data_IF_637982906129
#
_entry.id   IF_637982906129
#
_cell.length_a   1.000
_cell.length_b   1.000
_cell.length_c   1.000
_cell.angle_alpha   90.00
_cell.angle_beta   90.00
_cell.angle_gamma   90.00
#
_symmetry.space_group_name_H-M   'P 1'
#
loop_
_entity.id
_entity.type
_entity.pdbx_description
1 polymer ?
#
# COMPACT_ATOMS: atom_id res chain seq x y z
N UNK A 1 -23.96 5.89 -16.22
CA UNK A 1 -22.61 4.66 -16.32
C UNK A 1 -23.00 5.18 -14.62
N UNK A 2 -22.10 3.76 -13.66
CA UNK A 2 -21.68 4.07 -12.45
C UNK A 2 -20.29 4.67 -12.47
N UNK A 3 -20.41 5.59 -11.41
CA UNK A 3 -18.93 6.30 -11.11
C UNK A 3 -18.33 5.19 -10.17
N UNK A 4 -18.49 3.78 -10.10
CA UNK A 4 -17.76 2.88 -9.80
C UNK A 4 -17.70 1.68 -10.27
N UNK A 5 -16.57 1.02 -10.26
CA UNK A 5 -15.54 -0.34 -10.36
C UNK A 5 -15.51 -1.33 -9.64
N UNK A 6 -16.41 -2.16 -9.36
CA UNK A 6 -16.06 -3.35 -8.78
C UNK A 6 -14.88 -4.03 -9.30
N UNK A 7 -14.08 -4.49 -8.77
CA UNK A 7 -12.40 -5.85 -8.82
C UNK A 7 -12.55 -6.85 -8.57
N UNK A 8 -13.20 -8.20 -9.13
CA UNK A 8 -12.86 -9.76 -8.48
C UNK A 8 -11.77 -10.57 -8.79
N UNK A 9 -11.56 -11.94 -8.83
CA UNK A 9 -11.41 -12.32 -9.09
C UNK A 9 -11.72 -14.48 -8.48
N UNK A 10 -11.49 -15.12 -9.01
CA UNK A 10 -12.24 -16.35 -8.77
C UNK A 10 -10.93 -17.71 -9.84
N UNK A 11 -10.44 -18.62 -8.63
CA UNK A 11 -9.73 -19.82 -8.96
C UNK A 11 -9.77 -20.68 -8.47
N UNK A 12 -9.90 -21.58 -8.63
CA UNK A 12 -9.59 -22.92 -8.48
C UNK A 12 -8.53 -23.22 -7.84
N UNK A 13 -8.05 -23.07 -6.32
CA UNK A 13 -6.78 -23.32 -5.54
C UNK A 13 -6.72 -24.85 -4.92
N UNK A 14 -7.48 -26.11 -4.96
CA UNK A 14 -7.85 -27.30 -4.82
C UNK A 14 -8.43 -27.72 -3.45
N UNK A 15 -9.41 -26.08 -3.07
CA UNK A 15 -9.48 -26.60 -1.72
C UNK A 15 -10.76 -27.18 -1.15
N UNK A 16 -11.46 -28.07 -2.23
CA UNK A 16 -12.35 -29.12 -2.27
C UNK A 16 -11.62 -30.40 -1.96
N UNK A 17 -9.97 -30.43 -1.67
CA UNK A 17 -9.37 -31.65 -1.23
C UNK A 17 -9.15 -31.66 -0.16
N UNK A 18 -9.66 -30.59 0.72
CA UNK A 18 -9.26 -30.66 2.18
C UNK A 18 -10.01 -31.40 2.60
N UNK A 19 -10.02 -31.78 4.37
CA UNK A 19 -10.80 -32.20 5.20
C UNK A 19 -12.06 -31.99 5.69
N UNK A 20 -12.78 -32.45 6.08
CA UNK A 20 -14.35 -31.88 6.74
C UNK A 20 -14.69 -30.48 6.94
N UNK A 21 -14.81 -29.71 6.97
CA UNK A 21 -15.04 -28.50 8.14
C UNK A 21 -14.31 -27.33 6.91
N UNK A 22 -13.46 -27.54 6.23
CA UNK A 22 -12.10 -26.84 5.36
C UNK A 22 -12.39 -26.56 3.93
N UNK A 23 -13.16 -27.87 3.82
CA UNK A 23 -13.22 -27.99 2.34
C UNK A 23 -15.08 -27.36 1.34
N UNK A 24 -14.37 -27.06 0.55
CA UNK A 24 -15.43 -26.18 -0.68
C UNK A 24 -14.67 -26.58 -1.93
N UNK A 25 -15.74 -27.12 -2.57
CA UNK A 25 -15.77 -27.86 -3.93
C UNK A 25 -15.86 -26.45 -5.04
N UNK A 26 -14.68 -25.89 -6.63
CA UNK A 26 -14.88 -25.05 -6.71
C UNK A 26 -16.04 -25.07 -7.73
N UNK A 27 -16.91 -25.75 -7.41
CA UNK A 27 -18.26 -25.84 -8.27
C UNK A 27 -18.88 -24.49 -7.00
N UNK A 28 -18.87 -24.63 -5.99
CA UNK A 28 -19.86 -24.34 -4.48
C UNK A 28 -19.26 -22.15 -5.18
N UNK A 29 -18.26 -22.51 -5.15
CA UNK A 29 -17.57 -21.08 -5.47
C UNK A 29 -18.28 -20.40 -6.78
N UNK A 30 -17.76 -21.41 -7.75
CA UNK A 30 -18.88 -20.97 -9.21
C UNK A 30 -20.47 -20.47 -8.92
N UNK A 31 -21.30 -21.37 -8.04
CA UNK A 31 -22.73 -20.76 -7.65
C UNK A 31 -22.47 -19.74 -7.21
N UNK A 32 -21.81 -18.99 -6.57
CA UNK A 32 -21.61 -18.07 -5.35
C UNK A 32 -21.49 -16.88 -6.46
N UNK A 33 -20.10 -16.86 -7.38
CA UNK A 33 -20.06 -16.29 -8.22
C UNK A 33 -21.02 -15.59 -9.02
N UNK A 34 -21.62 -16.60 -9.18
CA UNK A 34 -22.91 -16.72 -10.14
C UNK A 34 -23.64 -15.78 -10.01
N UNK A 35 -23.84 -15.45 -8.50
CA UNK A 35 -24.96 -14.28 -7.58
C UNK A 35 -24.17 -12.86 -7.56
N UNK A 36 -22.87 -13.46 -7.61
CA UNK A 36 -22.31 -11.79 -7.89
C UNK A 36 -22.20 -11.46 -8.83
N UNK A 37 -22.46 -11.55 -9.97
CA UNK A 37 -22.33 -11.57 -11.22
C UNK A 37 -23.54 -10.65 -11.30
N UNK A 38 -24.41 -10.66 -10.90
CA UNK A 38 -25.56 -9.78 -11.02
C UNK A 38 -25.59 -8.16 -10.43
N UNK A 39 -24.36 -7.87 -10.04
CA UNK A 39 -23.97 -6.48 -9.41
C UNK A 39 -24.46 -5.80 -10.79
N UNK A 40 -25.21 -4.43 -10.82
CA UNK A 40 -25.32 -3.77 -11.70
C UNK A 40 -24.28 -2.25 -12.02
N UNK A 41 -23.01 -2.64 -11.13
CA UNK A 41 -21.70 -1.76 -11.16
C UNK A 41 -21.08 -2.37 -12.67
N UNK A 42 -20.32 -0.99 -12.86
CA UNK A 42 -19.03 -2.10 -13.79
C UNK A 42 -18.42 -3.21 -13.14
N UNK A 43 -18.09 -4.26 -14.21
CA UNK A 43 -17.23 -5.03 -13.28
C UNK A 43 -15.61 -5.82 -13.82
N UNK A 44 -15.05 -5.65 -13.43
CA UNK A 44 -13.02 -6.12 -13.88
C UNK A 44 -13.14 -7.22 -13.12
N UNK A 45 -12.84 -8.47 -14.09
CA UNK A 45 -12.90 -9.66 -12.97
C UNK A 45 -11.70 -10.33 -13.75
N UNK A 46 -10.93 -11.03 -12.68
CA UNK A 46 -9.52 -11.86 -13.02
C UNK A 46 -9.64 -13.30 -12.92
N UNK A 47 -9.39 -14.40 -13.62
CA UNK A 47 -9.95 -15.41 -14.12
C UNK A 47 -8.53 -16.22 -14.67
N UNK A 48 -9.03 -17.67 -14.76
CA UNK A 48 -8.04 -18.34 -15.78
C UNK A 48 -9.04 -18.00 -17.10
N UNK A 49 -8.54 -18.94 -18.19
CA UNK A 49 -9.42 -18.15 -19.64
C UNK A 49 -10.66 -18.81 -19.57
N UNK A 50 -10.71 -20.24 -19.35
CA UNK A 50 -12.25 -21.11 -18.85
C UNK A 50 -13.10 -20.49 -18.92
N UNK A 51 -13.31 -19.22 -17.68
CA UNK A 51 -13.98 -18.59 -17.03
C UNK A 51 -14.77 -17.05 -17.91
N UNK A 52 -13.62 -17.07 -18.85
CA UNK A 52 -14.39 -15.77 -19.74
C UNK A 52 -15.59 -16.16 -19.99
N UNK A 53 -16.31 -17.51 -20.78
CA UNK A 53 -16.96 -17.32 -21.50
C UNK A 53 -18.42 -17.92 -20.96
N UNK A 54 -17.92 -18.21 -19.02
CA UNK A 54 -19.01 -18.36 -17.64
C UNK A 54 -19.42 -17.10 -17.77
N UNK A 55 -18.46 -16.47 -17.80
CA UNK A 55 -18.69 -14.88 -17.18
C UNK A 55 -19.63 -13.90 -18.12
N UNK A 56 -19.39 -13.97 -19.76
CA UNK A 56 -19.96 -13.49 -20.74
C UNK A 56 -21.52 -14.04 -21.32
N UNK A 57 -21.58 -15.30 -20.76
CA UNK A 57 -22.90 -15.94 -20.83
C UNK A 57 -23.61 -15.10 -19.85
N UNK A 58 -23.35 -14.49 -18.62
CA UNK A 58 -24.33 -14.03 -17.53
C UNK A 58 -24.11 -12.07 -17.78
N UNK A 59 -22.94 -11.68 -18.03
CA UNK A 59 -22.98 -10.46 -18.21
C UNK A 59 -22.45 -10.17 -19.62
N UNK A 60 -22.90 -8.63 -19.92
CA UNK A 60 -22.92 -7.61 -21.00
C UNK A 60 -21.39 -7.24 -21.07
N UNK A 61 -20.74 -7.46 -21.97
CA UNK A 61 -19.47 -6.88 -22.24
C UNK A 61 -19.20 -5.16 -21.95
N UNK A 62 -20.67 -4.44 -22.11
CA UNK A 62 -20.46 -3.00 -22.04
C UNK A 62 -20.20 -2.68 -20.26
N UNK A 63 -20.33 -3.29 -19.50
CA UNK A 63 -20.62 -3.25 -18.19
C UNK A 63 -19.27 -4.30 -17.80
N UNK A 64 -18.64 -5.20 -18.54
CA UNK A 64 -17.53 -6.06 -17.90
C UNK A 64 -16.36 -5.78 -18.62
N UNK A 65 -15.32 -6.07 -17.47
CA UNK A 65 -13.84 -6.16 -18.47
C UNK A 65 -13.80 -8.01 -18.02
N UNK A 66 -13.12 -8.90 -19.09
CA UNK A 66 -12.33 -9.70 -18.30
C UNK A 66 -10.55 -9.68 -18.53
N UNK A 67 -10.30 -10.01 -17.53
CA UNK A 67 -8.27 -10.36 -17.58
C UNK A 67 -8.31 -11.84 -17.03
N UNK A 68 -7.75 -12.12 -18.17
CA UNK A 68 -6.71 -13.44 -18.20
C UNK A 68 -5.60 -13.18 -16.83
N UNK A 69 -5.91 -14.20 -15.89
CA UNK A 69 -4.75 -14.10 -15.06
C UNK A 69 -4.63 -15.87 -14.20
N UNK A 70 -3.49 -16.50 -14.92
CA UNK A 70 -3.65 -17.90 -14.81
C UNK A 70 -3.21 -18.40 -13.27
N UNK A 71 -3.00 -19.21 -12.34
CA UNK A 71 -2.70 -19.51 -11.12
C UNK A 71 -1.52 -19.44 -11.09
N UNK A 72 -0.60 -19.44 -12.18
CA UNK A 72 0.82 -20.23 -11.52
C UNK A 72 1.21 -17.92 -11.69
N UNK A 73 0.46 -17.28 -11.96
CA UNK A 73 0.99 -15.57 -11.92
C UNK A 73 0.89 -15.45 -10.41
N UNK A 74 0.33 -16.14 -9.64
CA UNK A 74 0.81 -16.04 -7.82
C UNK A 74 1.92 -16.56 -7.47
N UNK A 75 2.33 -18.09 -8.34
CA UNK A 75 4.09 -18.46 -7.99
C UNK A 75 4.72 -17.88 -8.49
N UNK A 76 4.73 -17.03 -9.28
CA UNK A 76 5.47 -16.20 -10.14
C UNK A 76 6.05 -14.67 -9.42
N UNK A 77 5.25 -14.90 -8.22
CA UNK A 77 5.51 -13.36 -7.45
C UNK A 77 6.28 -13.68 -6.53
N UNK A 78 7.17 -12.35 -6.46
CA UNK A 78 8.10 -12.50 -5.60
C UNK A 78 7.90 -12.72 -3.75
N UNK A 79 6.72 -12.71 -3.59
CA UNK A 79 6.72 -13.31 -2.13
C UNK A 79 6.25 -14.91 -2.02
N UNK A 80 5.87 -15.49 -3.29
CA UNK A 80 5.59 -17.21 -3.26
C UNK A 80 6.40 -17.65 -2.60
N UNK A 81 7.80 -17.52 -2.43
CA UNK A 81 9.20 -18.17 -1.98
C UNK A 81 8.93 -18.09 -0.19
N UNK A 82 8.57 -17.12 0.05
CA UNK A 82 8.62 -16.67 1.62
C UNK A 82 7.60 -17.35 2.28
N UNK A 83 6.23 -17.01 1.48
CA UNK A 83 4.91 -17.64 2.33
C UNK A 83 5.54 -19.12 2.01
N UNK A 84 5.87 -19.39 1.25
CA UNK A 84 5.58 -21.28 1.18
C UNK A 84 7.16 -21.54 2.71
N UNK A 85 7.77 -20.95 2.71
CA UNK A 85 8.84 -21.15 3.54
C UNK A 85 7.94 -21.03 5.22
N UNK A 86 7.30 -20.02 5.31
CA UNK A 86 6.40 -19.65 6.51
C UNK A 86 5.25 -20.55 6.61
N UNK A 87 4.49 -21.23 5.76
CA UNK A 87 3.17 -22.20 6.09
C UNK A 87 4.11 -23.62 6.25
N UNK A 88 5.34 -23.53 6.27
CA UNK A 88 6.20 -25.01 6.06
C UNK A 88 6.62 -24.83 7.68
N UNK A 89 6.72 -24.26 8.14
CA UNK A 89 7.48 -23.78 9.39
C UNK A 89 6.64 -24.37 10.64
N UNK A 90 7.15 -25.10 11.42
CA UNK A 90 6.64 -25.86 12.62
C UNK A 90 6.34 -24.60 13.71
N UNK A 91 7.08 -23.55 13.83
CA UNK A 91 6.82 -22.73 14.87
C UNK A 91 5.77 -21.85 14.95
N UNK A 92 5.58 -21.52 13.42
CA UNK A 92 4.13 -20.81 12.76
C UNK A 92 2.85 -21.50 12.65
N UNK A 93 3.15 -23.13 12.20
CA UNK A 93 2.19 -24.20 12.26
C UNK A 93 1.67 -24.03 14.02
N UNK A 94 2.38 -24.11 14.88
CA UNK A 94 1.90 -24.41 15.85
C UNK A 94 1.48 -23.00 16.96
N UNK A 95 1.35 -21.80 16.08
CA UNK A 95 1.08 -20.51 17.22
C UNK A 95 -0.40 -20.88 17.34
N UNK A 96 -0.96 -21.47 16.74
CA UNK A 96 -2.43 -21.80 17.21
C UNK A 96 -3.04 -23.04 16.68
N UNK A 97 -3.78 -24.04 17.56
CA UNK A 97 -4.48 -25.46 17.04
C UNK A 97 -5.26 -25.20 16.33
N UNK A 98 -5.83 -24.71 15.49
CA UNK A 98 -6.73 -24.55 14.19
C UNK A 98 -6.23 -24.37 12.85
N UNK A 99 -4.22 -23.66 13.35
CA UNK A 99 -3.56 -23.32 12.10
C UNK A 99 -3.45 -24.28 10.97
N UNK A 100 -2.47 -25.45 11.27
CA UNK A 100 -2.39 -26.91 10.83
C UNK A 100 -2.99 -27.32 9.78
N UNK A 101 -4.50 -27.24 9.97
CA UNK A 101 -5.47 -27.65 9.40
C UNK A 101 -6.23 -26.58 8.84
N UNK A 102 -5.73 -25.20 8.55
CA UNK A 102 -6.18 -24.41 7.55
C UNK A 102 -6.04 -24.04 6.45
N UNK A 103 -6.85 -23.72 5.67
CA UNK A 103 -6.64 -23.08 4.39
C UNK A 103 -5.28 -22.57 4.12
N UNK A 104 -4.75 -21.82 4.90
CA UNK A 104 -3.36 -21.17 4.94
C UNK A 104 -2.32 -22.13 5.04
N UNK A 105 -2.54 -23.03 5.67
CA UNK A 105 -1.19 -24.22 5.93
C UNK A 105 -1.28 -24.99 4.70
N UNK A 106 -2.42 -25.65 4.45
CA UNK A 106 -3.03 -27.18 3.73
C UNK A 106 -2.78 -26.07 1.85
N UNK A 107 -3.09 -24.98 1.60
CA UNK A 107 -3.14 -25.23 0.29
C UNK A 107 -1.82 -24.16 0.21
N UNK A 108 -0.96 -24.34 -0.92
CA UNK A 108 -0.30 -23.55 -1.50
C UNK A 108 -0.10 -22.51 -1.82
N UNK A 109 -1.41 -21.93 -2.64
CA UNK A 109 -2.04 -20.94 -3.41
C UNK A 109 -3.00 -19.76 -2.56
N UNK A 110 -3.25 -20.59 -1.42
CA UNK A 110 -4.23 -19.32 -0.40
C UNK A 110 -3.83 -18.19 -0.20
N UNK A 111 -2.35 -18.33 0.38
CA UNK A 111 -1.94 -16.62 1.19
C UNK A 111 -1.29 -16.35 -0.11
N UNK A 112 -0.75 -16.68 -1.69
CA UNK A 112 -0.30 -15.81 -2.64
C UNK A 112 -1.69 -15.24 -3.59
N UNK A 113 -3.02 -16.01 -3.18
CA UNK A 113 -4.02 -15.24 -3.93
C UNK A 113 -4.30 -14.49 -2.76
N UNK A 114 -4.80 -14.56 -1.59
CA UNK A 114 -5.48 -13.45 -0.43
C UNK A 114 -4.35 -12.40 -0.71
N UNK A 115 -3.27 -12.62 -0.65
CA UNK A 115 -2.35 -11.59 -0.53
C UNK A 115 -1.92 -10.50 -1.87
N UNK A 116 -2.86 -11.58 -3.08
CA UNK A 116 -2.26 -10.07 -4.28
C UNK A 116 -3.40 -9.58 -4.50
N UNK A 117 -4.55 -9.43 -3.51
CA UNK A 117 -6.24 -8.55 -4.00
C UNK A 117 -5.95 -6.84 -3.83
N UNK A 118 -4.64 -6.54 -3.51
CA UNK A 118 -4.28 -5.33 -3.57
C UNK A 118 -3.29 -4.99 -4.60
N UNK A 119 -3.18 -5.84 -4.89
CA UNK A 119 -1.79 -6.09 -6.28
C UNK A 119 -2.70 -5.99 -7.97
N UNK A 120 -4.05 -7.07 -7.75
CA UNK A 120 -4.89 -6.73 -8.74
C UNK A 120 -5.81 -5.82 -9.03
N UNK A 121 -6.25 -5.20 -7.26
CA UNK A 121 -6.55 -4.17 -7.59
C UNK A 121 -6.07 -2.49 -8.07
N UNK A 122 -4.92 -2.79 -7.83
CA UNK A 122 -3.86 -1.65 -8.87
C UNK A 122 -3.63 -2.19 -9.85
N UNK A 123 -3.63 -3.55 -10.76
CA UNK A 123 -3.41 -3.64 -12.53
C UNK A 123 -4.88 -3.15 -12.46
N UNK A 124 -6.30 -3.94 -12.15
CA UNK A 124 -7.35 -2.93 -12.34
C UNK A 124 -7.60 -1.97 -12.46
N UNK A 125 -7.19 -0.89 -11.46
CA UNK A 125 -7.00 0.61 -12.00
C UNK A 125 -6.07 1.27 -12.81
N UNK A 126 -4.57 0.41 -13.60
CA UNK A 126 -4.03 0.77 -14.31
C UNK A 126 -4.53 0.07 -15.83
N UNK A 127 -5.64 -0.71 -15.62
CA UNK A 127 -6.28 -1.84 -17.40
C UNK A 127 -7.95 -0.86 -17.16
N UNK A 128 -8.10 -0.48 -16.49
CA UNK A 128 -9.27 -0.27 -16.31
C UNK A 128 -10.41 0.64 -18.05
N UNK A 129 -11.21 0.17 -18.11
CA UNK A 129 -11.85 0.79 -19.35
C UNK A 129 -12.88 1.45 -19.19
N UNK A 130 -14.06 1.74 -17.95
CA UNK A 130 -14.69 2.18 -17.80
C UNK A 130 -14.36 3.92 -17.30
N UNK A 131 -13.14 4.11 -16.52
CA UNK A 131 -12.84 5.70 -16.04
C UNK A 131 -13.65 5.57 -14.66
N UNK A 132 -14.00 4.99 -14.34
CA UNK A 132 -14.95 5.28 -13.01
C UNK A 132 -13.76 6.37 -11.67
N UNK A 133 -14.37 6.74 -10.67
CA UNK A 133 -13.91 7.64 -9.83
C UNK A 133 -13.32 6.90 -8.83
N UNK A 134 -14.05 5.81 -8.41
CA UNK A 134 -13.98 4.77 -7.10
C UNK A 134 -13.75 3.23 -7.74
N UNK A 135 -13.00 2.49 -6.90
CA UNK A 135 -12.42 1.57 -7.38
C UNK A 135 -12.52 0.67 -5.55
N UNK A 136 -13.23 -0.54 -5.94
CA UNK A 136 -13.29 -1.48 -4.94
C UNK A 136 -13.06 -3.31 -4.99
N UNK A 137 -12.21 -3.83 -4.39
CA UNK A 137 -12.50 -5.00 -4.11
C UNK A 137 -13.55 -5.86 -3.90
N UNK A 138 -13.77 -6.60 -4.65
CA UNK A 138 -14.93 -7.90 -3.72
C UNK A 138 -14.68 -9.22 -4.37
N UNK A 139 -14.87 -9.99 -3.15
CA UNK A 139 -14.49 -11.43 -3.00
C UNK A 139 -15.35 -11.91 -3.89
N UNK A 140 -14.90 -13.16 -5.34
CA UNK A 140 -15.75 -13.74 -5.80
C UNK A 140 -16.61 -14.55 -5.12
N UNK A 141 -16.47 -15.27 -4.13
CA UNK A 141 -17.02 -15.79 -3.05
C UNK A 141 -17.93 -15.35 -2.23
N UNK A 142 -18.11 -14.10 -2.36
CA UNK A 142 -18.65 -13.09 -0.84
C UNK A 142 -20.05 -12.91 -0.76
N UNK A 143 -20.92 -13.74 -2.07
CA UNK A 143 -22.30 -14.46 -1.61
C UNK A 143 -22.41 -15.80 -0.83
N UNK A 144 -21.48 -15.92 -0.43
CA UNK A 144 -21.35 -17.54 0.35
C UNK A 144 -21.57 -17.30 2.07
N UNK A 145 -21.59 -15.38 2.02
CA UNK A 145 -21.70 -15.57 3.71
C UNK A 145 -22.75 -13.92 3.58
N UNK A 146 -22.82 -13.20 2.62
CA UNK A 146 -23.60 -12.26 2.19
C UNK A 146 -24.90 -12.53 1.26
N UNK A 147 -26.14 -11.85 1.40
CA UNK A 147 -27.27 -12.46 0.94
C UNK A 147 -27.25 -11.35 -0.47
N UNK A 148 -26.92 -11.98 -1.51
CA UNK A 148 -26.66 -10.83 -2.97
C UNK A 148 -28.12 -9.51 -2.64
N UNK A 149 -28.90 -9.85 -2.07
CA UNK A 149 -30.02 -8.77 -2.25
C UNK A 149 -29.48 -7.56 -1.44
N UNK A 150 -28.70 -7.84 -0.85
CA UNK A 150 -28.29 -6.39 0.00
C UNK A 150 -27.30 -5.49 -1.24
N UNK A 151 -26.53 -5.75 -2.02
CA UNK A 151 -25.91 -5.26 -3.39
C UNK A 151 -26.19 -5.34 -4.41
N UNK A 152 -27.26 -6.14 -4.75
CA UNK A 152 -27.33 -6.68 -6.37
C UNK A 152 -27.90 -5.90 -6.99
N UNK A 153 -28.59 -4.83 -6.50
CA UNK A 153 -29.73 -4.40 -6.96
C UNK A 153 -29.66 -2.61 -6.95
N UNK A 154 -30.58 -2.01 -7.01
CA UNK A 154 -31.20 -0.24 -6.95
C UNK A 154 -29.49 0.10 -7.08
N UNK A 155 -28.70 -0.36 -7.33
CA UNK A 155 -26.94 0.80 -7.07
C UNK A 155 -26.37 0.84 -5.70
N UNK A 156 -27.12 -0.13 -4.96
CA UNK A 156 -26.64 0.08 -4.34
C UNK A 156 -25.35 0.58 -3.77
N UNK A 157 -24.44 -0.03 -4.25
CA UNK A 157 -22.85 0.42 -4.08
C UNK A 157 -22.31 1.81 -4.68
N UNK A 158 -23.13 2.46 -5.67
CA UNK A 158 -23.04 4.21 -5.94
C UNK A 158 -23.24 4.92 -4.59
N UNK A 159 -23.97 4.38 -3.50
CA UNK A 159 -24.24 4.82 -2.31
C UNK A 159 -22.67 5.39 -1.44
N UNK A 160 -21.75 4.32 -2.08
CA UNK A 160 -20.37 4.30 -1.02
C UNK A 160 -19.64 5.80 -1.45
N UNK A 161 -19.86 6.44 -3.05
CA UNK A 161 -19.26 7.73 -3.19
C UNK A 161 -19.67 8.95 -2.07
N UNK A 162 -20.68 8.43 -1.40
CA UNK A 162 -21.03 9.75 -0.73
C UNK A 162 -20.16 9.96 0.71
N UNK A 163 -19.90 8.71 1.02
CA UNK A 163 -19.21 8.26 2.06
C UNK A 163 -17.69 8.22 2.05
N UNK A 164 -16.98 8.00 1.32
CA UNK A 164 -15.46 7.65 1.16
C UNK A 164 -14.77 8.74 0.35
N UNK A 165 -13.75 9.21 1.15
CA UNK A 165 -12.82 10.12 0.54
C UNK A 165 -11.29 9.54 0.63
N UNK A 166 -11.25 8.41 1.74
CA UNK A 166 -9.49 8.03 1.70
C UNK A 166 -10.13 6.69 1.00
N UNK A 167 -9.31 5.65 0.62
CA UNK A 167 -9.05 4.08 0.65
C UNK A 167 -9.41 3.69 2.01
N UNK A 168 -10.17 2.89 2.02
CA UNK A 168 -11.35 2.33 3.42
C UNK A 168 -11.72 0.80 2.94
N UNK A 169 -11.45 0.27 4.49
CA UNK A 169 -11.87 -1.20 4.73
C UNK A 169 -13.06 -1.48 5.70
N UNK A 170 -13.70 -2.53 5.28
CA UNK A 170 -14.47 -3.07 6.61
C UNK A 170 -13.86 -3.76 7.66
N UNK A 171 -14.15 -3.19 9.09
CA UNK A 171 -13.57 -3.73 10.12
C UNK A 171 -14.42 -4.27 11.21
N UNK A 172 -14.09 -4.88 12.07
CA UNK A 172 -14.96 -5.62 12.94
C UNK A 172 -13.94 -5.21 14.41
N UNK A 173 -14.73 -5.22 15.78
CA UNK A 173 -14.33 -4.60 16.81
C UNK A 173 -13.68 -6.89 17.54
N UNK A 174 -12.16 -6.86 17.16
CA UNK A 174 -11.85 -8.21 17.74
C UNK A 174 -10.66 -7.80 19.32
N UNK A 175 -10.40 -8.83 20.06
CA UNK A 175 -9.36 -8.82 21.12
C UNK A 175 -9.28 -10.05 20.77
N UNK A 176 -7.65 -9.90 20.45
CA UNK A 176 -6.69 -11.14 20.46
C UNK A 176 -6.22 -11.56 21.36
N UNK A 177 -5.59 -12.35 21.64
CA UNK A 177 -4.33 -12.55 22.78
C UNK A 177 -2.99 -13.44 22.38
N UNK A 178 -3.00 -13.88 21.00
CA UNK A 178 -1.86 -14.28 20.90
C UNK A 178 -1.34 -14.49 19.46
N UNK A 179 -2.33 -14.31 18.46
CA UNK A 179 -2.36 -14.40 17.07
C UNK A 179 -3.72 -13.76 16.34
N UNK A 180 -3.43 -12.89 15.09
CA UNK A 180 -4.80 -12.74 14.31
C UNK A 180 -4.10 -13.38 12.91
N UNK A 181 -5.21 -14.52 12.81
CA UNK A 181 -5.07 -15.21 11.30
C UNK A 181 -3.95 -16.00 11.03
N UNK A 182 -2.51 -16.15 11.90
CA UNK A 182 -1.73 -16.58 12.43
C UNK A 182 -0.40 -15.60 12.58
N UNK A 183 -0.91 -14.43 12.31
CA UNK A 183 0.09 -13.48 12.49
C UNK A 183 0.46 -13.51 14.01
N UNK A 184 1.47 -13.15 14.77
CA UNK A 184 1.82 -12.70 16.01
C UNK A 184 1.26 -11.63 16.79
N UNK A 185 0.74 -11.78 17.42
CA UNK A 185 -0.24 -10.73 17.46
C UNK A 185 0.65 -9.03 18.52
N UNK A 186 1.76 -9.65 19.23
CA UNK A 186 2.35 -8.82 19.57
C UNK A 186 3.09 -7.90 18.76
N UNK A 187 3.68 -8.92 17.43
CA UNK A 187 4.68 -8.35 16.52
C UNK A 187 3.59 -7.28 15.96
N UNK A 188 2.18 -7.74 15.37
CA UNK A 188 1.23 -7.04 14.97
C UNK A 188 0.97 -5.75 15.72
N UNK A 189 0.84 -5.81 16.75
CA UNK A 189 1.06 -4.65 17.71
C UNK A 189 2.10 -3.57 17.54
N UNK A 190 3.48 -4.05 17.57
CA UNK A 190 4.56 -3.64 17.32
C UNK A 190 4.89 -2.43 15.92
N UNK A 191 4.01 -3.55 14.72
CA UNK A 191 4.41 -3.04 13.37
C UNK A 191 2.98 -1.56 13.40
N UNK A 192 1.78 -2.07 13.97
CA UNK A 192 1.11 -0.96 13.81
C UNK A 192 1.35 0.18 15.03
N UNK A 193 1.70 0.49 15.72
CA UNK A 193 2.33 1.07 16.74
C UNK A 193 1.66 1.44 17.77
N UNK A 194 0.26 0.64 17.81
CA UNK A 194 -0.51 0.96 19.09
C UNK A 194 -1.26 -0.70 18.88
N UNK A 195 -2.13 -0.66 20.25
CA UNK A 195 -3.15 -2.27 20.15
C UNK A 195 -3.82 -2.35 19.32
N UNK A 196 -3.95 -3.24 18.40
CA UNK A 196 -4.90 -3.92 17.63
C UNK A 196 -6.14 -4.18 18.16
N UNK A 197 -7.04 -3.66 18.32
CA UNK A 197 -8.44 -4.20 18.95
C UNK A 197 -9.78 -4.39 17.59
N UNK A 198 -9.46 -4.33 16.57
CA UNK A 198 -10.30 -4.39 15.34
C UNK A 198 -8.89 -5.22 14.16
N UNK A 199 -10.09 -5.85 13.35
CA UNK A 199 -9.52 -6.47 12.04
C UNK A 199 -10.48 -6.37 10.98
N UNK A 200 -9.48 -5.83 9.81
CA UNK A 200 -10.02 -5.52 9.00
C UNK A 200 -10.83 -6.81 7.79
N UNK A 201 -11.47 -6.92 7.39
CA UNK A 201 -12.24 -8.05 6.14
C UNK A 201 -11.65 -7.89 4.62
N UNK A 202 -11.23 -8.77 4.32
CA UNK A 202 -10.60 -8.94 2.83
C UNK A 202 -11.31 -9.35 2.01
N UNK A 203 -13.28 -8.99 2.71
CA UNK A 203 -13.86 -9.92 1.47
C UNK A 203 -13.90 -8.25 0.73
N UNK A 204 -14.42 -7.36 1.33
CA UNK A 204 -14.07 -5.74 0.55
C UNK A 204 -13.76 -5.07 0.89
N UNK A 205 -13.02 -4.38 0.01
CA UNK A 205 -12.64 -2.71 0.30
C UNK A 205 -11.92 -2.16 -0.99
N UNK A 206 -11.74 -0.43 -0.39
CA UNK A 206 -11.37 -0.06 -1.83
C UNK A 206 -11.45 1.42 -1.80
N UNK A 207 -11.63 2.45 -2.55
CA UNK A 207 -11.89 3.99 -2.39
C UNK A 207 -11.77 4.63 -3.96
N UNK A 208 -11.33 6.10 -3.19
CA UNK A 208 -10.92 6.98 -4.97
C UNK A 208 -9.81 6.32 -5.35
N UNK A 209 -10.19 6.03 -6.66
CA UNK A 209 -9.47 5.47 -7.94
C UNK A 209 -7.69 5.96 -7.70
N UNK A 210 -7.54 7.15 -7.39
CA UNK A 210 -6.20 7.62 -7.28
C UNK A 210 -5.87 7.40 -6.55
N UNK A 211 -6.40 6.95 -4.94
CA UNK A 211 -5.08 6.89 -3.71
C UNK A 211 -5.02 5.14 -3.85
N UNK A 212 -5.17 4.25 -4.54
CA UNK A 212 -5.03 2.51 -5.02
C UNK A 212 -3.46 2.67 -5.01
N UNK A 213 -2.86 3.27 -5.91
CA UNK A 213 -0.87 3.48 -6.40
C UNK A 213 -0.60 3.56 -4.44
N UNK A 214 -0.34 4.57 -4.36
CA UNK A 214 0.02 4.77 -2.63
C UNK A 214 -0.50 3.43 -1.98
N UNK A 215 -1.68 2.98 -1.52
CA UNK A 215 -2.10 1.96 -0.73
C UNK A 215 -1.11 1.07 -1.83
N UNK A 216 -1.20 0.58 -2.84
CA UNK A 216 -0.33 -0.56 -3.29
C UNK A 216 1.12 -0.45 -2.73
N UNK A 217 1.91 0.62 -2.71
CA UNK A 217 2.86 0.81 -2.27
C UNK A 217 3.46 0.92 -0.79
N UNK A 218 2.22 0.82 0.06
CA UNK A 218 2.20 1.12 1.27
C UNK A 218 1.73 -0.90 1.93
N UNK A 219 1.21 -1.22 1.16
CA UNK A 219 0.68 -2.53 1.30
C UNK A 219 2.23 -3.53 1.04
N UNK A 220 2.50 -3.50 0.03
CA UNK A 220 3.78 -4.39 -0.19
C UNK A 220 5.13 -4.21 0.42
N UNK A 221 5.22 -2.82 1.07
CA UNK A 221 6.34 -2.53 1.48
C UNK A 221 5.81 -3.24 2.97
N UNK A 222 4.61 -3.27 3.73
CA UNK A 222 4.18 -3.72 4.86
C UNK A 222 4.57 -5.21 4.62
N UNK A 223 4.25 -6.07 3.53
CA UNK A 223 3.97 -7.61 3.40
C UNK A 223 5.55 -7.81 3.17
N UNK A 224 5.96 -6.92 2.01
CA UNK A 224 7.23 -7.50 2.26
C UNK A 224 8.41 -7.45 3.36
N UNK A 225 8.19 -6.35 4.55
CA UNK A 225 9.06 -6.62 5.96
C UNK A 225 8.37 -7.50 6.77
N UNK A 226 7.14 -7.82 6.50
CA UNK A 226 6.93 -8.66 7.56
C UNK A 226 7.30 -10.12 7.24
N UNK A 227 6.81 -10.41 5.91
CA UNK A 227 7.35 -11.84 5.07
C UNK A 227 8.79 -11.97 5.19
N UNK A 228 9.68 -11.07 4.81
CA UNK A 228 11.23 -10.97 5.14
C UNK A 228 11.70 -11.47 6.86
N UNK A 229 10.62 -11.14 7.28
CA UNK A 229 11.10 -11.62 9.20
C UNK A 229 10.03 -12.93 9.64
N UNK A 230 9.61 -13.06 9.05
CA UNK A 230 8.60 -14.87 8.87
C UNK A 230 7.71 -14.38 9.93
N UNK A 231 6.86 -13.23 9.43
CA UNK A 231 5.71 -12.70 10.37
C UNK A 231 4.88 -12.45 8.78
N UNK A 232 3.96 -13.65 9.11
CA UNK A 232 2.78 -13.84 8.31
C UNK A 232 1.26 -14.39 9.10
N UNK A 233 0.26 -13.46 8.62
CA UNK A 233 -1.00 -13.88 8.65
C UNK A 233 -1.90 -14.28 7.53
N UNK A 234 -2.92 -13.46 6.91
CA UNK A 234 -3.86 -12.92 5.77
C UNK A 234 -3.70 -11.72 5.60
N UNK A 235 -4.16 -11.13 4.42
CA UNK A 235 -4.31 -10.37 3.78
C UNK A 235 -4.90 -9.05 4.94
N UNK A 236 -5.62 -9.95 5.82
CA UNK A 236 -6.46 -9.10 6.75
C UNK A 236 -5.58 -8.53 8.04
N UNK A 237 -4.38 -9.42 8.35
CA UNK A 237 -3.51 -8.53 9.17
C UNK A 237 -2.38 -7.53 8.64
N UNK A 238 -2.24 -7.62 7.60
CA UNK A 238 -1.87 -6.09 6.78
C UNK A 238 -2.73 -4.88 6.71
N UNK A 239 -4.02 -5.07 6.28
CA UNK A 239 -5.21 -4.62 6.31
C UNK A 239 -5.19 -3.52 7.65
N UNK A 240 -5.41 -4.85 8.87
CA UNK A 240 -5.52 -3.99 10.07
C UNK A 240 -4.18 -2.87 10.89
N UNK A 241 -2.98 -3.57 10.38
CA UNK A 241 -1.97 -2.76 10.67
C UNK A 241 -2.27 -1.48 10.02
N UNK A 242 -2.11 -1.12 8.37
CA UNK A 242 -2.79 0.04 7.74
C UNK A 242 -3.45 1.01 8.14
N UNK A 243 -5.05 0.30 8.90
CA UNK A 243 -5.88 0.90 9.88
C UNK A 243 -5.14 1.87 10.65
N UNK A 244 -4.52 1.65 11.56
CA UNK A 244 -3.63 2.13 12.60
C UNK A 244 -2.62 3.15 11.90
N UNK A 245 -1.60 2.37 11.32
CA UNK A 245 -0.12 3.18 10.90
C UNK A 245 -0.42 4.07 9.66
N UNK A 246 -1.51 4.10 8.89
CA UNK A 246 -1.57 5.15 7.95
C UNK A 246 -3.07 5.82 8.28
N UNK A 247 -3.71 6.24 8.92
CA UNK A 247 -5.23 6.64 9.21
C UNK A 247 -5.49 8.41 8.33
N UNK A 248 -4.20 8.67 8.16
CA UNK A 248 -4.17 9.93 7.21
C UNK A 248 -4.53 9.48 5.93
N UNK A 249 -3.89 8.29 5.11
CA UNK A 249 -4.53 8.21 3.88
C UNK A 249 -5.73 6.84 3.83
N UNK A 250 -6.26 6.53 5.14
CA UNK A 250 -7.16 4.87 5.22
C UNK A 250 -8.03 5.39 6.28
N UNK A 251 -9.21 5.10 6.20
CA UNK A 251 -10.53 5.08 6.93
C UNK A 251 -10.76 3.15 6.86
N UNK A 252 -11.53 3.44 7.91
CA UNK A 252 -13.12 2.41 7.88
C UNK A 252 -13.67 2.42 8.61
N UNK A 253 -14.95 1.27 8.04
CA UNK A 253 -16.21 1.06 8.40
C UNK A 253 -16.19 0.09 9.41
N UNK A 254 -16.85 0.51 10.42
CA UNK A 254 -16.55 -0.74 11.70
C UNK A 254 -18.01 -1.44 11.56
N UNK A 255 -18.20 -2.25 11.71
CA UNK A 255 -19.07 -3.66 12.02
C UNK A 255 -19.48 -3.91 13.06
N UNK A 256 -19.89 -4.48 13.51
CA UNK A 256 -20.49 -5.22 14.78
C UNK A 256 -19.23 -6.22 14.67
N UNK A 257 -19.38 -7.20 16.58
CA UNK A 257 -18.12 -8.16 16.78
C UNK A 257 -18.44 -9.30 16.39
N UNK A 258 -19.67 -9.66 15.58
CA UNK A 258 -20.00 -11.00 14.53
C UNK A 258 -18.72 -10.79 13.63
N UNK A 259 -18.60 -10.04 13.09
CA UNK A 259 -17.73 -9.48 12.05
C UNK A 259 -17.92 -10.51 10.75
N UNK A 260 -19.57 -10.14 10.98
CA UNK A 260 -20.31 -10.69 9.33
C UNK A 260 -20.24 -9.54 8.14
N UNK A 261 -19.44 -9.12 7.27
CA UNK A 261 -19.56 -8.11 6.63
C UNK A 261 -20.35 -7.81 5.88
N UNK A 262 -21.73 -9.13 6.29
CA UNK A 262 -23.01 -8.63 5.44
C UNK A 262 -23.85 -7.47 6.09
N UNK A 263 -23.37 -6.78 7.80
CA UNK A 263 -23.82 -6.10 8.26
C UNK A 263 -23.36 -5.10 7.39
N UNK A 264 -22.01 -4.70 7.25
CA UNK A 264 -21.61 -3.84 6.04
C UNK A 264 -22.65 -3.21 5.09
N UNK A 265 -22.89 -4.52 4.39
CA UNK A 265 -24.39 -3.89 3.18
C UNK A 265 -25.75 -3.50 3.62
N UNK A 266 -25.74 -4.11 4.79
CA UNK A 266 -26.99 -3.79 5.72
C UNK A 266 -26.95 -2.00 5.99
N UNK A 267 -26.16 -1.45 6.28
CA UNK A 267 -25.87 -0.34 6.63
C UNK A 267 -25.69 0.39 5.65
N UNK A 268 -25.21 0.04 4.44
CA UNK A 268 -25.36 0.49 3.16
C UNK A 268 -26.58 1.03 2.53
N UNK A 269 -27.09 -0.05 2.39
CA UNK A 269 -28.83 -0.29 1.80
C UNK A 269 -29.42 0.68 2.95
N UNK A 270 -29.10 1.04 3.80
CA UNK A 270 -30.06 2.06 4.91
C UNK A 270 -29.73 2.76 4.95
N UNK A 271 -28.37 3.46 4.60
CA UNK A 271 -28.01 4.96 4.65
C UNK A 271 -27.36 5.04 6.38
N UNK A 272 -26.95 4.07 7.09
CA UNK A 272 -26.21 3.64 8.46
C UNK A 272 -24.64 3.76 8.40
N UNK A 273 -24.16 3.80 7.15
CA UNK A 273 -22.56 3.57 7.59
C UNK A 273 -22.64 4.74 8.50
N UNK A 274 -21.25 4.46 8.94
CA UNK A 274 -20.01 5.23 9.82
C UNK A 274 -18.70 5.11 9.08
N UNK A 275 -18.12 5.63 8.71
CA UNK A 275 -17.04 5.82 8.33
C UNK A 275 -16.40 6.11 10.11
N UNK A 276 -15.40 5.75 10.25
CA UNK A 276 -14.42 5.90 11.12
C UNK A 276 -12.45 6.32 10.35
N UNK A 277 -11.47 6.75 11.30
CA UNK A 277 -10.22 6.85 11.21
C UNK A 277 -9.86 6.46 12.72
N UNK A 278 -8.56 5.87 12.60
CA UNK A 278 -8.17 6.02 14.29
C UNK A 278 -7.36 7.54 14.03
N UNK A 279 -7.99 8.17 15.32
CA UNK A 279 -6.86 8.94 15.86
C UNK A 279 -5.26 8.28 15.69
N UNK A 280 -4.98 9.39 15.19
CA UNK A 280 -3.24 9.16 15.05
C UNK A 280 -2.97 9.72 16.37
N UNK A 281 -2.86 9.68 17.64
CA UNK A 281 -2.37 10.47 18.82
C UNK A 281 -1.39 11.30 17.74
N UNK A 282 -1.92 12.43 16.83
CA UNK A 282 -0.93 13.74 16.69
C UNK A 282 -0.18 13.83 18.06
N UNK A 283 0.67 13.22 18.37
CA UNK A 283 1.39 14.26 19.37
C UNK A 283 1.53 15.30 18.13
N UNK A 284 1.17 16.46 18.73
CA UNK A 284 1.23 17.90 18.28
C UNK A 284 2.75 18.41 18.21
N UNK A 285 3.40 17.83 17.93
CA UNK A 285 4.88 17.80 17.69
C UNK A 285 4.68 18.74 16.19
N UNK A 286 4.12 19.34 15.80
CA UNK A 286 4.33 20.22 14.39
C UNK A 286 6.08 20.28 14.04
N UNK A 287 6.80 19.44 13.33
CA UNK A 287 7.53 19.46 12.51
C UNK A 287 7.71 20.95 12.34
N UNK A 288 8.80 21.04 12.66
CA UNK A 288 9.12 22.85 12.33
C UNK A 288 9.68 22.69 10.73
N UNK A 289 9.27 22.95 9.68
CA UNK A 289 10.06 22.97 7.93
C UNK A 289 11.14 23.49 8.46
N UNK A 290 11.46 24.88 9.12
CA UNK A 290 12.55 25.76 9.40
C UNK A 290 13.53 25.28 10.28
N UNK A 291 13.35 23.61 11.09
CA UNK A 291 14.27 23.18 11.51
C UNK A 291 14.58 22.09 10.74
N UNK A 292 14.46 22.26 9.72
CA UNK A 292 14.85 20.96 8.29
C UNK A 292 16.00 21.40 7.50
N UNK A 293 17.24 20.81 7.41
CA UNK A 293 17.65 21.03 6.19
C UNK A 293 18.03 19.93 4.62
N UNK A 294 18.17 20.83 3.72
CA UNK A 294 18.49 20.06 2.90
C UNK A 294 20.03 19.82 2.35
N UNK A 295 20.64 18.74 2.22
CA UNK A 295 21.97 18.82 1.82
C UNK A 295 22.81 18.24 0.55
N UNK A 296 22.84 18.99 -0.42
CA UNK A 296 23.60 18.33 -1.94
C UNK A 296 24.81 18.16 -2.07
N UNK A 297 25.62 16.81 -1.95
CA UNK A 297 26.75 17.03 -2.18
C UNK A 297 26.84 16.69 -3.79
N UNK A 298 27.88 17.43 -4.37
CA UNK A 298 28.35 17.92 -5.96
C UNK A 298 29.89 17.11 -6.33
N UNK A 299 30.04 16.90 -7.50
CA UNK A 299 31.63 16.79 -7.98
C UNK A 299 31.78 17.14 -9.50
N UNK A 300 31.90 18.45 -9.94
CA UNK A 300 32.22 18.95 -11.09
C UNK A 300 30.93 18.22 -12.25
N UNK A 301 29.88 18.77 -11.91
CA UNK A 301 28.71 18.10 -12.68
C UNK A 301 27.38 18.83 -12.22
N UNK A 302 28.09 20.33 -12.47
CA UNK A 302 26.43 21.42 -11.82
C UNK A 302 24.96 21.07 -13.06
N UNK A 303 25.26 19.92 -14.02
CA UNK A 303 23.95 19.71 -14.91
C UNK A 303 23.53 18.56 -14.02
N UNK A 304 23.57 17.55 -13.19
CA UNK A 304 23.15 16.56 -12.50
C UNK A 304 22.34 17.30 -11.54
N UNK A 305 23.27 18.53 -10.18
CA UNK A 305 22.69 19.09 -9.72
C UNK A 305 21.29 19.69 -9.98
N UNK A 306 21.36 20.71 -10.74
CA UNK A 306 20.32 21.19 -12.04
C UNK A 306 19.42 19.88 -12.18
N UNK A 307 19.36 18.78 -12.43
CA UNK A 307 18.42 18.08 -12.65
C UNK A 307 17.74 17.26 -11.47
N UNK A 308 18.68 17.20 -10.24
CA UNK A 308 18.07 16.81 -9.25
C UNK A 308 17.21 17.81 -8.30
N UNK A 309 17.44 19.23 -8.35
CA UNK A 309 16.83 20.33 -7.84
C UNK A 309 14.94 20.03 -8.52
N UNK A 310 15.60 20.47 -9.99
CA UNK A 310 14.45 20.68 -10.86
C UNK A 310 13.18 18.94 -10.20
N UNK A 311 14.12 18.16 -10.62
CA UNK A 311 12.79 17.46 -10.42
C UNK A 311 12.30 16.96 -8.62
N UNK A 312 13.19 17.64 -7.78
CA UNK A 312 12.81 18.07 -6.41
C UNK A 312 11.35 18.72 -6.60
N UNK A 313 11.55 20.02 -7.10
CA UNK A 313 10.91 20.91 -7.23
C UNK A 313 9.08 20.91 -7.70
N UNK A 314 9.50 19.86 -9.04
CA UNK A 314 8.56 19.00 -9.53
C UNK A 314 7.15 18.58 -8.70
N UNK A 315 7.96 18.00 -7.96
CA UNK A 315 6.94 17.12 -6.75
C UNK A 315 6.98 17.16 -5.33
N UNK A 316 7.81 18.21 -4.98
CA UNK A 316 7.74 18.63 -3.66
C UNK A 316 7.89 20.05 -3.64
N UNK A 317 7.51 20.92 -4.49
CA UNK A 317 7.76 22.68 -4.56
C UNK A 317 7.63 23.15 -3.17
N UNK A 318 6.66 23.28 -2.52
CA UNK A 318 6.34 23.88 -1.44
C UNK A 318 6.98 23.56 -0.12
N UNK A 319 7.58 22.47 -0.67
CA UNK A 319 8.55 21.98 0.98
C UNK A 319 10.16 22.22 0.08
N UNK A 320 10.90 22.22 -0.48
CA UNK A 320 11.75 22.41 -1.60
C UNK A 320 12.33 23.75 -0.92
N UNK A 321 11.02 25.11 -1.44
CA UNK A 321 11.35 26.05 -0.82
C UNK A 321 11.28 26.72 0.29
N UNK A 322 10.73 26.01 1.32
CA UNK A 322 10.71 26.52 2.68
C UNK A 322 12.05 26.16 3.25
N UNK A 323 12.84 24.71 3.02
CA UNK A 323 14.03 24.33 3.67
C UNK A 323 15.02 24.90 3.61
N UNK A 324 15.73 25.39 4.66
CA UNK A 324 17.41 25.57 4.40
C UNK A 324 17.93 24.64 3.58
N UNK A 325 18.79 25.18 2.84
CA UNK A 325 19.65 24.37 1.69
C UNK A 325 21.04 24.63 1.53
N UNK A 326 21.69 23.51 1.57
CA UNK A 326 23.09 23.82 1.25
C UNK A 326 23.76 22.84 0.41
N UNK A 327 24.80 23.20 -0.53
CA UNK A 327 25.42 22.81 -1.53
C UNK A 327 26.69 22.49 -0.82
N UNK A 328 27.49 21.00 -0.72
CA UNK A 328 28.61 21.09 -0.50
C UNK A 328 29.22 20.81 -2.10
N UNK A 329 29.79 22.04 -2.77
CA UNK A 329 30.53 22.03 -4.09
C UNK A 329 32.18 21.21 -3.45
N UNK A 330 32.25 20.10 -3.81
CA UNK A 330 33.28 18.69 -3.36
C UNK A 330 34.76 19.10 -4.93
N UNK A 331 34.05 19.91 -6.07
CA UNK A 331 34.71 19.65 -7.11
C UNK A 331 35.96 20.18 -6.94
N UNK A 332 37.05 19.66 -7.64
CA UNK A 332 38.04 19.72 -8.13
C UNK A 332 38.56 20.91 -9.59
N UNK A 333 37.50 20.77 -9.83
CA UNK A 333 37.18 21.81 -11.61
C UNK A 333 37.12 23.21 -11.07
N UNK A 334 37.59 24.13 -10.83
CA UNK A 334 37.62 25.87 -10.70
C UNK A 334 36.57 26.18 -12.17
N UNK A 335 36.65 25.34 -12.92
CA UNK A 335 35.76 25.97 -14.19
C UNK A 335 34.22 26.33 -13.48
N UNK A 336 33.39 24.81 -13.09
CA UNK A 336 32.57 25.00 -12.48
C UNK A 336 31.71 25.73 -11.52
N UNK A 337 32.76 26.24 -10.60
CA UNK A 337 32.27 27.25 -9.73
C UNK A 337 31.74 28.50 -9.75
N UNK A 338 31.58 28.76 -11.01
CA UNK A 338 30.49 29.83 -11.02
C UNK A 338 28.62 29.47 -11.46
N UNK A 339 29.15 28.64 -12.46
CA UNK A 339 28.01 27.89 -12.32
C UNK A 339 27.07 27.35 -11.54
N UNK A 340 27.78 26.19 -10.46
CA UNK A 340 27.38 26.30 -8.94
C UNK A 340 26.54 27.26 -8.59
N UNK A 341 27.35 28.62 -8.34
CA UNK A 341 27.21 29.92 -7.60
C UNK A 341 25.58 30.59 -8.16
N UNK A 342 26.08 29.90 -9.67
CA UNK A 342 24.23 30.41 -10.38
C UNK A 342 23.23 29.70 -10.03
N UNK A 343 23.38 28.94 -9.97
CA UNK A 343 22.39 27.85 -9.61
C UNK A 343 21.86 27.68 -8.25
N UNK A 344 23.07 28.01 -7.18
CA UNK A 344 22.72 28.64 -5.60
C UNK A 344 21.94 29.59 -5.45
N UNK A 345 21.90 30.94 -6.62
CA UNK A 345 21.18 31.91 -6.49
C UNK A 345 20.01 31.37 -6.74
N UNK A 346 20.26 30.81 -7.91
CA UNK A 346 18.51 30.37 -8.79
C UNK A 346 17.29 29.54 -7.74
N UNK A 347 18.40 28.57 -7.20
CA UNK A 347 17.67 27.50 -6.46
C UNK A 347 17.83 28.12 -4.51
N UNK A 348 17.98 29.00 -3.98
CA UNK A 348 18.38 29.48 -2.99
C UNK A 348 18.85 28.45 -2.03
N UNK A 349 20.29 28.19 -2.45
CA UNK A 349 21.15 27.42 -1.26
C UNK A 349 22.14 28.12 -1.51
N UNK A 350 22.67 27.97 0.15
CA UNK A 350 23.95 28.25 0.32
C UNK A 350 25.35 27.34 -0.30
N UNK A 351 26.00 27.87 -0.98
CA UNK A 351 27.34 27.18 -1.86
C UNK A 351 28.10 27.22 -0.55
N UNK A 352 28.73 26.02 -0.27
CA UNK A 352 29.98 25.88 0.34
C UNK A 352 31.15 25.17 -0.46
N UNK A 353 31.94 25.68 -0.57
CA UNK A 353 33.11 25.36 -1.58
C UNK A 353 34.34 24.59 -0.63
N UNK A 354 34.60 23.57 -1.25
CA UNK A 354 35.60 22.54 -0.33
C UNK A 354 36.45 22.06 -1.25
N UNK A 355 38.28 21.59 -1.16
CA UNK A 355 38.83 20.82 -1.83
C UNK A 355 38.04 19.17 -1.65
N UNK A 356 38.45 19.08 -2.73
CA UNK A 356 38.03 17.47 -2.86
C UNK A 356 37.92 16.53 -1.69
N UNK A 357 37.29 16.43 -0.91
CA UNK A 357 37.31 15.79 0.27
C UNK A 357 36.90 13.84 -0.22
N UNK A 358 36.68 13.83 -1.30
CA UNK A 358 36.22 12.36 -1.49
C UNK A 358 34.30 11.67 -1.08
N UNK A 359 33.66 11.41 -1.30
CA UNK A 359 32.99 10.50 -0.96
C UNK A 359 32.33 10.92 1.14
N UNK A 360 33.56 10.05 1.16
CA UNK A 360 33.33 9.59 2.79
C UNK A 360 33.84 11.03 3.46
N UNK A 361 34.56 11.64 3.08
CA UNK A 361 35.16 12.92 3.55
C UNK A 361 33.81 14.00 3.37
N UNK A 362 33.56 14.08 2.57
CA UNK A 362 32.36 14.87 1.83
C UNK A 362 31.13 14.75 2.98
N UNK A 363 30.24 13.58 3.12
CA UNK A 363 29.65 12.97 4.27
C UNK A 363 30.12 13.01 5.38
N UNK A 364 30.96 13.24 5.99
CA UNK A 364 31.25 13.40 7.44
C UNK A 364 31.64 14.46 7.75
N UNK A 365 31.66 15.66 6.45
CA UNK A 365 31.71 17.06 6.52
C UNK A 365 30.35 17.87 6.73
N UNK A 366 29.65 17.29 5.63
CA UNK A 366 27.98 17.24 6.36
C UNK A 366 27.38 17.48 7.75
N UNK A 367 27.70 15.98 8.04
CA UNK A 367 27.07 15.53 9.35
C UNK A 367 28.07 16.20 10.75
N UNK A 368 28.89 16.62 10.24
CA UNK A 368 30.12 17.96 11.67
C UNK A 368 29.23 19.22 11.30
N UNK A 369 29.16 19.85 10.03
CA UNK A 369 28.54 21.22 9.17
C UNK A 369 26.99 21.39 10.15
N UNK A 370 26.11 19.94 9.95
CA UNK A 370 24.52 20.21 10.78
C UNK A 370 25.05 20.11 12.20
N UNK A 371 25.94 19.75 12.52
CA UNK A 371 25.79 19.21 13.85
C UNK A 371 26.64 20.74 14.75
N UNK A 372 27.28 21.69 14.40
CA UNK A 372 28.36 22.18 14.62
C UNK A 372 27.69 23.62 14.30
N UNK A 373 27.50 23.73 13.16
CA UNK A 373 26.91 25.50 12.45
C UNK A 373 25.74 25.53 12.20
N UNK A 374 24.48 24.41 12.43
CA UNK A 374 23.58 24.97 12.21
C UNK A 374 22.42 24.40 13.67
N UNK A 375 21.28 25.64 13.93
CA UNK A 375 20.38 25.05 15.04
C UNK A 375 18.96 23.91 14.15
N UNK A 376 19.17 23.63 13.25
CA UNK A 376 18.31 22.15 12.50
C UNK A 376 18.48 21.08 13.51
N UNK A 377 17.21 20.60 13.48
CA UNK A 377 16.82 19.35 14.27
C UNK A 377 16.37 17.82 13.28
N UNK A 378 16.82 17.76 11.88
CA UNK A 378 17.20 16.60 10.83
C UNK A 378 17.85 17.62 9.14
N UNK A 379 18.61 16.71 8.90
CA UNK A 379 18.41 17.04 7.64
C UNK A 379 18.43 15.77 6.38
N UNK A 380 17.92 15.99 5.73
CA UNK A 380 18.23 15.23 4.05
C UNK A 380 19.41 15.38 3.46
N UNK A 381 19.59 14.13 2.83
CA UNK A 381 21.31 14.26 1.63
C UNK A 381 20.61 13.71 0.60
N UNK A 382 21.47 14.37 -0.16
CA UNK A 382 21.23 13.39 -1.79
C UNK A 382 22.70 13.73 -2.29
N UNK A 383 22.83 12.50 -3.02
CA UNK A 383 24.34 12.55 -3.94
C UNK A 383 23.54 13.41 -5.41
N UNK A 384 24.47 14.01 -6.19
CA UNK A 384 23.69 15.40 -7.47
C UNK A 384 23.25 14.09 -8.66
N UNK A 385 23.93 12.79 -8.65
CA UNK A 385 23.55 11.74 -9.65
C UNK A 385 22.27 11.02 -9.15
N UNK A 386 21.41 11.40 -8.36
CA UNK A 386 20.21 11.64 -8.10
C UNK A 386 19.09 12.61 -8.88
N UNK A 387 17.70 11.41 -8.83
CA UNK A 387 16.78 12.99 -9.59
C UNK A 387 15.28 11.86 -8.87
N UNK A 388 14.43 12.54 -8.99
CA UNK A 388 12.78 12.44 -8.97
C UNK A 388 12.33 12.17 -9.96
N UNK A 389 11.23 10.96 -10.24
CA UNK A 389 10.64 10.79 -11.75
C UNK A 389 8.95 10.23 -11.21
N UNK A 390 7.94 10.22 -11.97
CA UNK A 390 7.02 9.78 -11.89
C UNK A 390 6.95 8.54 -12.21
N UNK A 391 6.60 7.78 -11.29
CA UNK A 391 6.11 6.30 -11.61
C UNK A 391 4.93 5.86 -12.59
N UNK A 392 5.09 6.16 -13.36
CA UNK A 392 3.98 5.98 -14.24
C UNK A 392 4.21 4.28 -14.78
N UNK A 393 3.56 3.60 -13.90
CA UNK A 393 3.65 1.90 -13.97
C UNK A 393 4.71 0.97 -14.62
N UNK A 394 5.74 1.74 -14.72
CA UNK A 394 7.26 0.77 -15.10
C UNK A 394 7.82 0.32 -13.80
N UNK A 395 7.75 -0.78 -13.54
CA UNK A 395 8.64 -1.51 -12.48
C UNK A 395 9.87 -1.12 -13.17
N UNK A 396 10.83 -0.89 -12.02
CA UNK A 396 12.16 -0.05 -12.33
C UNK A 396 12.66 -2.05 -11.91
N UNK A 397 13.79 -2.44 -13.08
CA UNK A 397 13.93 -3.50 -12.26
C UNK A 397 14.91 -3.76 -10.75
N UNK A 398 15.05 -3.11 -10.53
CA UNK A 398 15.42 -2.91 -8.72
C UNK A 398 14.68 -3.08 -7.80
N UNK A 399 13.44 -2.38 -8.15
CA UNK A 399 12.65 -2.15 -7.21
C UNK A 399 12.29 -1.28 -6.14
N UNK A 400 13.36 -0.78 -5.86
CA UNK A 400 14.10 0.31 -5.27
C UNK A 400 13.68 2.03 -5.89
N UNK A 401 12.87 2.53 -7.09
CA UNK A 401 12.18 3.48 -7.68
C UNK A 401 10.70 3.42 -7.53
N UNK A 402 10.36 3.51 -6.37
CA UNK A 402 8.87 3.85 -6.21
C UNK A 402 8.93 5.55 -6.19
N UNK A 403 7.66 6.19 -6.93
CA UNK A 403 7.39 7.60 -6.49
C UNK A 403 6.86 7.57 -5.18
N UNK A 404 7.17 7.67 -4.45
CA UNK A 404 6.85 8.59 -2.93
C UNK A 404 6.08 10.05 -3.13
N UNK A 405 4.43 10.23 -3.51
CA UNK A 405 3.96 11.80 -3.89
C UNK A 405 4.35 12.39 -2.30
N UNK A 406 4.88 13.83 -2.35
CA UNK A 406 5.45 14.55 -1.38
C UNK A 406 6.54 14.27 -0.06
N UNK A 407 7.54 13.20 -0.82
CA UNK A 407 8.41 12.46 -0.44
C UNK A 407 9.58 13.44 0.92
N UNK A 408 9.56 13.96 0.95
CA UNK A 408 10.14 15.06 1.73
C UNK A 408 8.97 14.94 2.89
N UNK A 409 7.81 15.21 3.02
CA UNK A 409 7.06 15.66 3.61
C UNK A 409 6.57 14.60 4.47
N UNK A 410 6.78 13.64 3.74
CA UNK A 410 6.36 12.11 4.30
C UNK A 410 7.33 11.72 5.03
N UNK A 411 8.78 11.55 4.27
CA UNK A 411 9.96 11.01 5.43
C UNK A 411 10.28 11.56 6.60
N UNK A 412 9.86 13.17 7.00
CA UNK A 412 9.51 13.49 8.29
C UNK A 412 8.93 13.53 9.09
N UNK A 413 7.20 13.36 8.56
CA UNK A 413 6.44 12.33 9.10
C UNK A 413 6.73 11.50 10.02
N UNK A 414 7.58 10.47 8.85
CA UNK A 414 7.99 8.93 9.38
C UNK A 414 9.16 9.36 10.32
N UNK A 415 10.07 9.86 10.23
CA UNK A 415 11.37 10.43 11.07
C UNK A 415 10.72 10.93 12.63
N UNK A 416 9.75 11.72 12.64
CA UNK A 416 9.22 12.03 13.71
C UNK A 416 8.27 11.15 14.91
N UNK A 417 7.31 10.29 13.78
CA UNK A 417 6.03 9.35 14.46
C UNK A 417 7.26 8.20 14.98
N UNK A 418 8.09 7.79 14.01
CA UNK A 418 9.15 6.38 14.51
C UNK A 418 10.47 7.18 15.51
N UNK A 419 10.32 8.22 15.90
CA UNK A 419 11.88 8.79 16.43
C UNK A 419 12.81 8.01 16.25
N UNK A 420 13.28 8.00 14.79
CA UNK A 420 14.50 7.23 13.99
C UNK A 420 15.57 8.62 14.39
N UNK A 421 16.84 7.72 14.92
CA UNK A 421 17.79 9.34 14.58
C UNK A 421 18.60 8.93 13.17
N UNK A 422 18.10 7.70 12.51
CA UNK A 422 18.24 7.25 10.69
C UNK A 422 17.66 7.57 10.17
N UNK A 423 17.05 7.05 9.11
CA UNK A 423 16.65 6.87 7.68
C UNK A 423 17.46 6.62 6.46
N UNK A 424 17.29 5.72 5.95
CA UNK A 424 18.07 5.06 4.47
C UNK A 424 17.12 4.99 3.89
#
# INVERSE_FOLDING_TARGET
MSNITLVTGIWDIGRGDLSEGWSRPFQHYLDKFEQLLKVEENLIIFGEDELEKFVFERRSSENTQFISRPLSWFQDNEFFKNIQKIRTNEDWLNRAGWLRESTQARLENYNPLVMSKVFLLNDAKIMDKFNSEYMFWIDGGLTNTVHPGYFTHDKVLDKLSKYISKFSFVCFPYDAETEIHGFEYNRLNDIAGDKVNKVARGGFFGGPKHTIGDINGIYYNLLQSTLNEGLMGTEESIFSIMCYKHSDIVNYFEIDSNGLIGKFFENLKNDELKLKSENIHKSENNLDINKVGLYVITFNSPNQFRTLIDSMIAYDKDYIFKTKKFLLDNSSDESTFNEYAELCEEYEFEHIKKDNLGICGGRQWIAEHFQNETNLDFYLFFEDDMFFYPHEGKVCRNGFNRYVPNLYSKTLQIVKKENFDFLK
#
